data_IF_864992384695
#
_entry.id   IF_864992384695
#
_cell.length_a   1.000
_cell.length_b   1.000
_cell.length_c   1.000
_cell.angle_alpha   90.00
_cell.angle_beta   90.00
_cell.angle_gamma   90.00
#
_symmetry.space_group_name_H-M   'P 1'
#
loop_
_entity.id
_entity.type
_entity.pdbx_description
1 polymer ?
#
# COMPACT_ATOMS: atom_id res chain seq x y z
N UNK A 1 -19.19 -11.39 -60.98
CA UNK A 1 -18.96 -10.80 -60.01
C UNK A 1 -18.65 -11.14 -58.46
N UNK A 2 -17.81 -10.91 -57.69
CA UNK A 2 -18.11 -11.66 -56.29
C UNK A 2 -17.82 -10.03 -55.72
N UNK A 3 -18.16 -9.70 -54.68
CA UNK A 3 -18.33 -8.78 -53.69
C UNK A 3 -17.18 -9.36 -52.47
N UNK A 4 -15.89 -8.55 -52.43
CA UNK A 4 -15.02 -8.30 -51.71
C UNK A 4 -15.61 -8.06 -49.80
N UNK A 5 -16.22 -8.80 -49.01
CA UNK A 5 -16.43 -8.72 -48.05
C UNK A 5 -15.36 -7.96 -47.11
N UNK A 6 -15.35 -6.40 -46.99
CA UNK A 6 -14.38 -6.12 -45.98
C UNK A 6 -14.74 -6.52 -45.00
N UNK A 7 -14.08 -7.45 -43.95
CA UNK A 7 -13.69 -8.09 -42.65
C UNK A 7 -13.19 -6.63 -42.33
N UNK A 8 -13.80 -5.90 -41.06
CA UNK A 8 -13.69 -4.88 -40.20
C UNK A 8 -12.13 -5.21 -39.61
N UNK A 9 -11.20 -4.55 -40.11
CA UNK A 9 -9.99 -4.97 -38.76
C UNK A 9 -10.49 -4.47 -37.84
N UNK A 10 -9.94 -4.91 -36.41
CA UNK A 10 -10.50 -3.82 -35.02
C UNK A 10 -10.23 -2.79 -34.91
N UNK A 11 -10.56 -1.84 -35.15
CA UNK A 11 -9.92 -0.27 -34.51
C UNK A 11 -9.47 -0.08 -33.56
N UNK A 12 -9.12 -1.04 -32.40
CA UNK A 12 -8.02 -1.38 -31.97
C UNK A 12 -6.45 -1.44 -31.97
N UNK A 13 -5.86 -0.76 -31.73
CA UNK A 13 -4.36 -1.11 -31.66
C UNK A 13 -4.05 -2.71 -30.88
N UNK A 14 -3.70 -3.74 -32.04
CA UNK A 14 -2.80 -4.80 -30.90
C UNK A 14 -1.70 -4.20 -30.12
N UNK A 15 -2.23 -4.24 -28.45
CA UNK A 15 -1.44 -3.67 -27.41
C UNK A 15 -0.74 -5.09 -26.13
N UNK A 16 -0.62 -5.62 -27.10
CA UNK A 16 0.18 -7.24 -26.45
C UNK A 16 1.29 -7.22 -26.24
N UNK A 17 1.97 -6.22 -27.06
CA UNK A 17 3.42 -5.65 -26.57
C UNK A 17 3.77 -4.58 -25.79
N UNK A 18 2.63 -3.61 -25.26
CA UNK A 18 2.76 -2.48 -24.09
C UNK A 18 2.96 -3.40 -23.25
N UNK A 19 3.92 -2.97 -22.93
CA UNK A 19 4.76 -3.11 -21.41
C UNK A 19 4.15 -1.79 -20.34
N UNK A 20 2.98 -2.45 -19.72
CA UNK A 20 2.13 -1.05 -18.90
C UNK A 20 2.29 -0.92 -17.61
N UNK A 21 3.96 -1.77 -16.99
CA UNK A 21 4.65 -1.40 -15.96
C UNK A 21 6.15 -1.89 -15.87
N UNK A 22 6.35 -0.78 -15.17
CA UNK A 22 8.39 -0.73 -14.99
C UNK A 22 8.56 -2.03 -14.77
N UNK A 23 9.15 -2.54 -14.93
CA UNK A 23 10.19 -3.97 -14.11
C UNK A 23 10.37 -3.78 -12.55
N UNK A 24 8.91 -2.50 -12.08
CA UNK A 24 8.55 -3.07 -11.07
C UNK A 24 6.68 -3.06 -11.11
N UNK A 25 6.28 -3.71 -10.58
CA UNK A 25 5.05 -3.85 -10.80
C UNK A 25 3.93 -2.69 -10.78
N UNK A 26 3.26 -2.30 -11.85
CA UNK A 26 2.85 -0.84 -11.64
C UNK A 26 1.20 -1.25 -10.94
N UNK A 27 1.19 -0.24 -10.19
CA UNK A 27 -0.34 -0.97 -9.49
C UNK A 27 -1.99 -0.92 -10.64
N UNK A 28 -2.68 -1.88 -10.08
CA UNK A 28 -3.98 -1.78 -11.08
C UNK A 28 -4.25 -0.73 -10.58
N UNK A 29 -5.49 -0.76 -11.41
CA UNK A 29 -6.93 0.34 -11.07
C UNK A 29 -7.47 0.44 -9.88
N UNK A 30 -7.46 -1.36 -10.03
CA UNK A 30 -8.38 -2.06 -8.46
C UNK A 30 -7.39 -1.85 -7.09
N UNK A 31 -5.87 -1.94 -7.31
CA UNK A 31 -5.11 -1.90 -6.11
C UNK A 31 -4.89 -0.56 -6.02
N UNK A 32 -5.19 0.54 -6.56
CA UNK A 32 -5.15 1.63 -5.96
C UNK A 32 -6.10 2.57 -5.62
N UNK A 33 -7.31 1.90 -6.41
CA UNK A 33 -8.59 1.99 -5.78
C UNK A 33 -8.53 1.42 -4.21
N UNK A 34 -8.34 0.30 -3.91
CA UNK A 34 -8.08 -0.49 -2.42
C UNK A 34 -7.26 0.75 -1.31
N UNK A 35 -5.94 0.70 -2.37
CA UNK A 35 -5.25 1.62 -1.73
C UNK A 35 -5.81 2.99 -0.70
N UNK A 36 -6.35 4.28 -1.88
CA UNK A 36 -7.24 5.24 -1.32
C UNK A 36 -8.38 4.91 -0.77
N UNK A 37 -9.23 3.98 -0.72
CA UNK A 37 -10.17 3.88 -0.30
C UNK A 37 -10.59 3.25 0.86
N UNK A 38 -9.12 2.48 1.53
CA UNK A 38 -9.44 1.87 2.86
C UNK A 38 -9.37 2.64 3.87
N UNK A 39 -8.09 3.88 4.03
CA UNK A 39 -7.88 4.81 5.44
C UNK A 39 -9.12 5.40 5.39
N UNK A 40 -9.67 6.00 3.97
CA UNK A 40 -11.03 6.91 3.95
C UNK A 40 -12.75 5.73 4.63
N UNK A 41 -12.45 4.76 4.38
CA UNK A 41 -13.51 4.04 4.80
C UNK A 41 -13.30 3.71 6.38
N UNK A 42 -12.36 3.39 6.88
CA UNK A 42 -11.76 3.97 8.67
C UNK A 42 -12.36 4.53 8.82
N UNK A 43 -11.80 6.18 8.52
CA UNK A 43 -12.33 7.08 9.20
C UNK A 43 -13.67 7.79 9.15
N UNK A 44 -14.44 7.38 8.09
CA UNK A 44 -15.66 7.35 7.73
C UNK A 44 -16.46 6.46 8.76
N UNK A 45 -15.89 5.43 8.86
CA UNK A 45 -17.24 4.27 9.81
C UNK A 45 -16.39 3.80 10.97
N UNK A 46 -15.38 3.22 10.98
CA UNK A 46 -14.63 2.81 12.52
C UNK A 46 -14.56 4.05 13.49
N UNK A 47 -15.74 3.59 14.84
CA UNK A 47 -15.62 4.26 15.83
C UNK A 47 -14.89 3.09 16.84
N UNK A 48 -13.12 3.38 17.12
CA UNK A 48 -12.28 2.08 18.26
C UNK A 48 -12.71 2.41 19.23
N UNK A 49 -13.65 3.92 19.83
CA UNK A 49 -13.33 4.56 20.88
C UNK A 49 -11.94 5.15 21.43
N UNK A 50 -10.99 4.99 20.57
CA UNK A 50 -9.75 5.47 20.61
C UNK A 50 -9.47 6.14 19.60
N UNK A 51 -7.81 7.37 19.45
CA UNK A 51 -7.72 7.70 18.75
C UNK A 51 -7.04 6.75 17.23
N UNK A 52 -6.83 7.24 16.40
CA UNK A 52 -6.24 6.39 15.57
C UNK A 52 -5.74 7.21 14.13
N UNK A 53 -4.57 7.08 12.94
CA UNK A 53 -4.06 7.05 11.98
C UNK A 53 -4.41 6.02 11.35
N UNK A 54 -5.13 6.29 10.25
CA UNK A 54 -4.62 5.27 8.99
C UNK A 54 -4.55 6.56 7.80
N UNK A 55 -3.33 5.71 6.85
CA UNK A 55 -2.75 6.45 5.55
C UNK A 55 -1.95 5.47 4.67
N UNK A 56 -1.98 5.83 2.82
CA UNK A 56 -1.85 5.13 2.50
C UNK A 56 -1.07 5.72 1.53
N UNK A 57 -0.14 4.93 1.06
CA UNK A 57 1.52 5.82 0.60
C UNK A 57 2.16 6.55 1.29
N UNK A 58 2.21 6.36 2.80
CA UNK A 58 2.99 7.45 3.43
C UNK A 58 4.34 6.52 3.86
N UNK A 59 5.49 7.40 3.60
CA UNK A 59 6.68 6.53 4.04
C UNK A 59 6.87 6.77 5.35
N UNK A 60 7.05 5.61 5.70
CA UNK A 60 7.30 4.72 7.22
C UNK A 60 9.06 4.91 7.40
N UNK A 61 9.51 5.93 8.56
CA UNK A 61 10.69 5.83 8.67
C UNK A 61 11.38 5.36 10.10
N UNK A 62 11.75 4.39 10.32
CA UNK A 62 12.81 3.97 11.58
C UNK A 62 13.91 4.58 12.03
N UNK A 63 14.57 5.29 11.40
CA UNK A 63 15.52 5.77 11.71
C UNK A 63 16.05 7.23 10.82
N UNK A 64 16.56 7.80 11.14
CA UNK A 64 17.29 9.43 10.28
C UNK A 64 17.73 9.02 8.88
N UNK A 65 18.59 7.85 9.48
CA UNK A 65 19.98 7.06 8.37
C UNK A 65 19.61 6.29 7.71
N UNK A 66 18.29 5.42 7.46
CA UNK A 66 17.80 4.09 7.05
C UNK A 66 16.40 5.01 5.84
N UNK A 67 16.74 4.57 4.85
CA UNK A 67 15.28 4.85 3.98
C UNK A 67 14.35 4.49 4.02
N UNK A 68 13.49 4.70 3.92
CA UNK A 68 11.91 4.67 4.84
C UNK A 68 11.68 3.17 3.93
N UNK A 69 10.71 2.66 4.48
CA UNK A 69 9.38 1.69 3.87
C UNK A 69 8.63 2.37 3.71
N UNK A 70 7.60 1.90 2.55
CA UNK A 70 6.36 2.57 1.79
C UNK A 70 5.31 1.70 1.72
N UNK A 71 4.52 1.07 3.30
CA UNK A 71 3.43 0.39 3.18
C UNK A 71 2.15 1.55 2.08
N UNK A 72 1.94 0.34 1.15
CA UNK A 72 0.42 0.53 0.53
C UNK A 72 -0.60 1.30 1.53
N UNK A 73 -0.91 0.51 2.89
CA UNK A 73 -2.15 1.03 3.66
C UNK A 73 -1.03 1.09 5.45
N UNK A 74 -1.31 1.71 5.61
CA UNK A 74 -0.86 1.44 7.47
C UNK A 74 -2.05 2.16 8.13
N UNK A 75 -2.18 1.51 9.32
CA UNK A 75 -2.75 1.53 10.56
C UNK A 75 -2.00 1.99 11.66
N UNK A 76 -2.26 3.14 12.52
CA UNK A 76 -1.80 3.44 13.73
C UNK A 76 -2.88 3.82 14.96
N UNK A 77 -2.80 3.09 16.41
CA UNK A 77 -3.68 2.79 17.11
C UNK A 77 -3.00 3.70 18.15
N UNK A 78 -3.97 4.97 19.02
CA UNK A 78 -3.24 5.66 20.16
C UNK A 78 -2.83 6.96 19.61
N UNK A 79 -2.59 7.40 18.48
CA UNK A 79 -1.77 8.49 17.91
C UNK A 79 -2.51 9.26 16.79
N UNK A 80 -1.76 10.80 16.38
CA UNK A 80 -2.81 11.94 16.22
C UNK A 80 -2.40 12.16 15.53
N UNK A 81 -2.37 12.55 13.83
CA UNK A 81 -1.10 13.69 13.14
C UNK A 81 -1.01 14.87 14.04
N UNK A 82 -0.28 15.00 13.35
CA UNK A 82 0.25 16.30 13.34
C UNK A 82 -0.32 17.36 12.86
N UNK A 83 -0.39 18.66 13.73
CA UNK A 83 -1.81 20.05 13.26
C UNK A 83 -1.20 20.28 12.08
N UNK A 84 -0.04 20.19 11.95
CA UNK A 84 0.69 20.59 10.69
C UNK A 84 1.49 19.87 10.00
N UNK A 85 1.22 19.11 8.69
CA UNK A 85 1.53 18.41 7.85
C UNK A 85 2.61 18.40 7.06
N UNK A 86 2.60 19.71 6.49
CA UNK A 86 3.50 20.69 5.33
C UNK A 86 5.18 20.10 5.95
N UNK A 87 5.56 20.84 7.12
CA UNK A 87 7.15 20.37 7.09
C UNK A 87 7.50 19.17 7.23
N UNK A 88 8.84 19.39 6.47
CA UNK A 88 10.04 17.96 6.17
C UNK A 88 9.54 17.01 7.21
N UNK A 89 10.15 17.48 8.75
CA UNK A 89 10.05 16.70 9.68
C UNK A 89 8.66 15.93 10.45
N UNK A 90 7.16 16.18 9.64
CA UNK A 90 5.79 16.35 10.03
C UNK A 90 5.50 15.52 9.10
N UNK A 91 5.97 15.06 7.96
CA UNK A 91 4.87 14.87 7.02
C UNK A 91 4.75 13.89 6.18
N UNK A 92 5.35 12.33 7.00
CA UNK A 92 5.78 11.29 7.09
C UNK A 92 5.17 10.68 8.62
N UNK A 93 5.36 9.11 8.23
CA UNK A 93 5.50 8.63 9.33
C UNK A 93 7.16 8.20 10.18
N UNK A 94 7.24 9.22 10.74
CA UNK A 94 8.73 9.24 11.95
C UNK A 94 8.32 8.29 12.71
N UNK A 95 8.95 7.20 13.15
CA UNK A 95 8.64 6.55 14.52
C UNK A 95 8.87 7.56 15.73
N UNK A 96 10.23 7.93 16.00
CA UNK A 96 10.17 9.39 16.72
C UNK A 96 9.36 10.44 17.23
N UNK A 97 8.61 11.08 16.08
CA UNK A 97 7.53 11.55 15.83
C UNK A 97 6.40 11.24 16.71
N UNK A 98 5.85 10.12 16.35
CA UNK A 98 4.75 9.42 16.74
C UNK A 98 5.17 8.05 18.19
N UNK A 99 5.61 8.02 18.41
CA UNK A 99 6.47 7.31 19.48
C UNK A 99 6.65 6.11 19.34
N UNK A 100 5.97 5.30 18.48
CA UNK A 100 6.02 3.61 18.03
C UNK A 100 6.44 3.50 16.37
N UNK A 101 6.20 2.41 16.20
CA UNK A 101 5.32 1.78 15.03
C UNK A 101 3.97 1.65 14.28
N UNK A 102 3.50 1.68 13.03
CA UNK A 102 2.27 1.76 13.09
C UNK A 102 1.67 0.12 13.69
N UNK A 103 1.11 0.02 13.93
CA UNK A 103 0.04 -1.53 14.39
C UNK A 103 -0.38 -2.53 13.55
N UNK A 104 -0.44 -1.81 12.17
CA UNK A 104 -1.04 -2.78 11.17
C UNK A 104 -0.25 -1.99 9.73
N UNK A 105 -0.06 -2.83 8.93
CA UNK A 105 0.62 -2.64 7.35
C UNK A 105 0.12 -3.84 6.71
N UNK A 106 -0.51 -3.14 5.59
CA UNK A 106 -1.30 -4.05 4.78
C UNK A 106 -0.79 -4.04 3.38
N UNK A 107 -0.49 -4.51 1.93
CA UNK A 107 -0.02 -4.73 1.17
C UNK A 107 -0.81 -5.33 0.12
N UNK A 108 -1.40 -4.28 -1.06
CA UNK A 108 -2.00 -4.62 -2.11
C UNK A 108 -1.33 -5.40 -3.14
N UNK A 109 -0.93 -6.91 -3.03
CA UNK A 109 -0.29 -7.63 -4.48
C UNK A 109 -1.27 -8.15 -5.71
N UNK A 110 -1.14 -7.49 -6.37
CA UNK A 110 -1.47 -8.44 -7.46
C UNK A 110 -0.95 -9.72 -8.18
N UNK A 111 0.64 -9.87 -7.56
CA UNK A 111 1.39 -11.37 -7.98
C UNK A 111 2.53 -11.25 -6.81
N UNK A 112 2.31 -12.40 -6.66
CA UNK A 112 3.89 -12.90 -5.60
C UNK A 112 5.54 -12.59 -6.05
N UNK A 113 5.59 -11.33 -6.01
CA UNK A 113 7.23 -11.88 -6.67
C UNK A 113 8.01 -11.31 -5.45
N UNK A 114 9.35 -11.62 -5.52
CA UNK A 114 10.20 -11.65 -4.27
C UNK A 114 10.19 -10.69 -3.65
N UNK A 115 10.12 -9.28 -3.97
CA UNK A 115 10.14 -8.25 -2.93
C UNK A 115 9.70 -8.52 -1.88
N UNK A 116 8.81 -8.96 -1.58
CA UNK A 116 7.59 -9.01 -0.60
C UNK A 116 8.38 -9.20 0.94
N UNK A 117 9.16 -10.77 0.84
CA UNK A 117 9.73 -11.12 1.64
C UNK A 117 10.80 -10.11 1.97
N UNK A 118 11.45 -9.11 1.98
CA UNK A 118 12.07 -8.46 2.18
C UNK A 118 11.53 -7.31 3.14
N UNK A 119 11.07 -6.53 1.99
CA UNK A 119 9.96 -5.61 2.68
C UNK A 119 9.25 -5.99 4.16
N UNK A 120 8.59 -7.11 4.14
CA UNK A 120 7.95 -7.56 5.30
C UNK A 120 9.46 -7.62 6.51
N UNK A 121 10.40 -8.07 5.92
CA UNK A 121 11.42 -8.35 7.17
C UNK A 121 12.02 -6.58 7.45
N UNK A 122 11.79 -5.84 6.60
CA UNK A 122 12.10 -4.10 6.83
C UNK A 122 10.91 -3.87 8.23
N UNK A 123 9.24 -4.26 7.61
CA UNK A 123 8.62 -4.06 8.97
C UNK A 123 9.24 -4.38 9.99
N UNK A 124 9.30 -5.82 10.20
CA UNK A 124 9.46 -6.45 11.25
C UNK A 124 10.39 -6.03 12.59
N UNK A 125 11.41 -5.34 11.66
CA UNK A 125 12.72 -4.60 12.34
C UNK A 125 12.27 -3.58 12.75
N UNK A 126 11.12 -2.70 12.12
CA UNK A 126 11.09 -1.64 12.63
C UNK A 126 9.74 -1.63 13.82
N UNK A 127 9.35 -2.79 14.12
CA UNK A 127 8.51 -3.17 15.49
C UNK A 127 7.35 -3.18 14.87
N UNK A 128 6.99 -3.06 13.77
CA UNK A 128 5.69 -3.67 13.25
C UNK A 128 5.56 -5.15 13.25
N UNK A 129 4.61 -5.38 13.69
CA UNK A 129 4.27 -7.09 14.37
C UNK A 129 4.12 -7.70 13.13
N UNK A 130 5.32 -8.66 12.85
CA UNK A 130 5.05 -9.37 11.77
C UNK A 130 5.29 -10.83 12.29
N UNK A 131 3.72 -11.22 12.03
CA UNK A 131 3.52 -12.71 12.10
C UNK A 131 2.90 -13.28 10.35
N UNK A 132 4.17 -14.49 10.31
CA UNK A 132 3.97 -15.03 8.86
C UNK A 132 2.89 -15.91 9.26
N UNK A 133 1.88 -16.05 9.54
CA UNK A 133 0.99 -17.31 9.56
C UNK A 133 -1.17 -16.49 8.88
N UNK A 134 -0.80 -17.52 8.07
CA UNK A 134 -1.94 -17.94 7.58
C UNK A 134 -1.68 -19.17 7.65
N UNK A 135 -2.21 -19.92 8.90
CA UNK A 135 -3.41 -19.86 9.77
C UNK A 135 -3.41 -19.22 11.10
N UNK A 136 -3.04 -18.13 11.36
CA UNK A 136 -4.07 -17.19 12.27
C UNK A 136 -3.10 -17.08 13.28
N UNK A 137 -3.25 -15.90 14.21
CA UNK A 137 -3.78 -14.71 13.88
C UNK A 137 -2.49 -13.88 14.40
N UNK A 138 -2.39 -12.67 13.95
CA UNK A 138 -1.31 -11.46 13.63
C UNK A 138 -1.29 -10.78 12.53
N UNK A 139 -1.79 -9.65 11.91
CA UNK A 139 -2.18 -9.93 10.69
C UNK A 139 -1.35 -8.90 9.62
N UNK A 140 -0.38 -9.93 8.93
CA UNK A 140 -0.44 -9.22 7.52
C UNK A 140 -1.34 -9.76 6.55
N UNK A 141 -2.19 -7.97 6.34
CA UNK A 141 -3.40 -8.72 5.48
C UNK A 141 -2.45 -8.70 3.92
N UNK A 142 -2.73 -9.46 3.24
CA UNK A 142 -2.29 -9.46 1.44
C UNK A 142 -3.85 -9.20 1.16
N UNK A 143 -4.03 -7.94 0.56
CA UNK A 143 -5.23 -8.11 0.32
C UNK A 143 -5.21 -8.54 -1.50
N UNK A 144 -5.35 -9.50 -2.00
CA UNK A 144 -5.22 -9.92 -3.45
C UNK A 144 -6.57 -8.66 -4.10
N UNK A 145 -5.90 -8.31 -5.52
CA UNK A 145 -7.05 -7.26 -6.01
C UNK A 145 -7.43 -8.50 -7.18
#
# INVERSE_FOLDING_TARGET
MEALRYEEEPLEPDVSHLVTEDDAPVDSWISEKQMRLFPNILHASWKPGRPFVAAADVGLFGSVDEPAVVPDIMVSLDVTLPEDCRPKGRRSYFTWVFGKAPDLVIEVVSNREGSEVEKARRYARLGVRWNREHRGPGEFLAIRS
#
